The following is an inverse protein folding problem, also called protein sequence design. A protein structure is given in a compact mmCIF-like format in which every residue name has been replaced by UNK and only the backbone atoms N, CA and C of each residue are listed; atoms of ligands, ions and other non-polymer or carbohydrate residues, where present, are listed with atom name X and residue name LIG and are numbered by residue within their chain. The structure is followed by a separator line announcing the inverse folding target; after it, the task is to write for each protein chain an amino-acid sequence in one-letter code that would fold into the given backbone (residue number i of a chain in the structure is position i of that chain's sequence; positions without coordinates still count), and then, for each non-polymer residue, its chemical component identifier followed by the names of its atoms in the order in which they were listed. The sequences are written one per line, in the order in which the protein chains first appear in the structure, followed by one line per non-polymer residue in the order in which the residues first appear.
data_IF_644504870177
#
_entry.id   IF_644504870177
#
_cell.length_a   1.000
_cell.length_b   1.000
_cell.length_c   1.000
_cell.angle_alpha   90.00
_cell.angle_beta   90.00
_cell.angle_gamma   90.00
#
_symmetry.space_group_name_H-M   'P 1'
#
loop_
_entity.id
_entity.type
_entity.pdbx_description
1 polymer ?
#
# COMPACT_ATOMS: atom_id res chain seq x y z
N UNK A 1 -30.13 11.69 10.23
CA UNK A 1 -28.76 11.51 11.31
C UNK A 1 -28.20 10.19 10.77
N UNK A 2 -28.51 9.39 10.79
CA UNK A 2 -28.03 7.68 11.01
C UNK A 2 -26.96 7.61 9.50
N UNK A 3 -27.33 8.27 8.80
CA UNK A 3 -26.56 8.25 7.39
C UNK A 3 -25.39 8.75 7.75
N UNK A 4 -25.17 10.20 8.35
CA UNK A 4 -24.36 10.77 8.31
C UNK A 4 -22.75 10.16 9.47
N UNK A 5 -23.40 9.79 10.73
CA UNK A 5 -22.73 8.95 11.52
C UNK A 5 -22.40 7.37 10.76
N UNK A 6 -23.02 6.97 9.61
CA UNK A 6 -22.37 5.88 9.31
C UNK A 6 -21.60 6.04 8.34
N UNK A 7 -21.18 7.39 7.53
CA UNK A 7 -20.61 7.57 6.64
C UNK A 7 -18.69 8.24 7.91
N UNK A 8 -19.48 8.51 8.32
CA UNK A 8 -18.57 9.25 9.82
C UNK A 8 -17.52 7.93 10.53
N UNK A 9 -18.20 7.22 10.81
CA UNK A 9 -17.48 5.70 11.18
C UNK A 9 -16.58 5.41 9.89
N UNK A 10 -17.26 5.25 8.49
CA UNK A 10 -16.56 4.49 7.76
C UNK A 10 -15.33 5.20 7.53
N UNK A 11 -15.35 6.45 7.15
CA UNK A 11 -14.09 7.28 7.18
C UNK A 11 -13.21 6.98 8.50
N UNK A 12 -13.65 6.86 9.62
CA UNK A 12 -12.89 6.56 11.01
C UNK A 12 -12.00 4.80 10.29
N UNK A 13 -12.54 3.99 9.66
CA UNK A 13 -11.89 2.86 9.99
C UNK A 13 -11.06 2.42 9.00
N UNK A 14 -11.23 3.37 7.47
CA UNK A 14 -10.37 3.53 6.91
C UNK A 14 -9.21 4.21 7.20
N UNK A 15 -9.40 5.35 8.43
CA UNK A 15 -7.95 5.93 8.74
C UNK A 15 -7.21 4.89 10.02
N UNK A 16 -7.91 4.63 10.05
CA UNK A 16 -7.46 3.47 11.54
C UNK A 16 -6.70 2.39 11.10
N UNK A 17 -7.19 1.30 10.53
CA UNK A 17 -7.14 0.55 9.92
C UNK A 17 -6.58 0.26 8.82
N UNK A 18 -6.81 1.24 8.06
CA UNK A 18 -7.28 0.62 6.52
C UNK A 18 -5.16 1.50 6.09
N UNK A 19 -4.77 2.84 6.57
CA UNK A 19 -3.15 3.55 6.69
C UNK A 19 -2.30 2.58 6.76
N UNK A 20 -2.68 1.93 8.23
CA UNK A 20 -1.39 0.67 8.46
C UNK A 20 -1.42 -0.50 7.66
N UNK A 21 -2.79 -0.90 7.11
CA UNK A 21 -2.74 -2.10 6.44
C UNK A 21 -2.40 -1.99 5.18
N UNK A 22 -1.84 -0.56 4.62
CA UNK A 22 -1.69 -0.61 3.19
C UNK A 22 -0.04 -0.50 3.00
N UNK A 23 0.41 0.08 4.33
CA UNK A 23 2.09 0.07 5.07
C UNK A 23 2.04 -1.76 4.82
N UNK A 24 1.74 -2.21 5.18
CA UNK A 24 2.15 -4.25 5.12
C UNK A 24 2.23 -4.35 3.87
N UNK A 25 0.93 -3.65 3.06
CA UNK A 25 0.79 -4.28 1.72
C UNK A 25 2.53 -3.67 0.95
N UNK A 26 2.38 -2.52 1.69
CA UNK A 26 3.86 -2.13 0.70
C UNK A 26 5.19 -2.82 0.93
N UNK A 27 5.52 -3.05 2.23
CA UNK A 27 6.71 -3.86 2.64
C UNK A 27 6.37 -5.10 2.22
N UNK A 28 5.30 -5.89 1.79
CA UNK A 28 5.54 -7.59 1.43
C UNK A 28 5.62 -7.66 -0.07
N UNK A 29 5.05 -5.77 -0.80
CA UNK A 29 5.95 -5.72 -2.49
C UNK A 29 6.99 -5.73 -2.31
N UNK A 30 8.05 -4.44 -1.54
CA UNK A 30 9.06 -3.99 -0.94
C UNK A 30 9.97 -5.51 -1.20
N UNK A 31 9.59 -6.79 0.15
CA UNK A 31 9.60 -7.85 -0.06
C UNK A 31 10.03 -8.66 -0.97
N UNK A 32 8.96 -8.94 -2.00
CA UNK A 32 9.09 -9.59 -3.05
C UNK A 32 9.97 -8.64 -4.11
N UNK A 33 10.10 -7.18 -4.26
CA UNK A 33 10.93 -6.92 -5.20
C UNK A 33 12.16 -6.89 -4.93
N UNK A 34 12.84 -7.34 -3.22
CA UNK A 34 14.47 -7.44 -2.95
C UNK A 34 14.50 -8.50 -3.51
N UNK A 35 14.32 -9.53 -3.19
CA UNK A 35 13.78 -11.22 -3.66
C UNK A 35 14.03 -11.22 -5.22
N UNK A 36 12.99 -10.52 -5.64
CA UNK A 36 13.47 -10.93 -7.11
C UNK A 36 14.31 -10.60 -8.15
N UNK A 37 15.24 -9.01 -7.30
CA UNK A 37 16.54 -8.36 -7.86
C UNK A 37 17.27 -9.08 -7.73
N UNK A 38 17.74 -9.60 -9.11
CA UNK A 38 19.60 -10.18 -9.07
C UNK A 38 20.22 -9.57 -8.86
N UNK A 39 20.10 -7.94 -9.05
CA UNK A 39 21.23 -7.10 -8.72
C UNK A 39 21.31 -7.06 -7.24
N UNK A 40 20.58 -6.72 -6.76
CA UNK A 40 20.19 -6.39 -5.39
C UNK A 40 21.03 -7.89 -4.67
N UNK A 41 20.59 -8.65 -4.83
CA UNK A 41 21.19 -10.00 -4.87
C UNK A 41 22.64 -10.58 -4.97
N UNK A 42 23.22 -10.26 -5.87
CA UNK A 42 24.55 -9.80 -6.02
C UNK A 42 25.42 -8.76 -5.53
N UNK A 43 25.40 -7.86 -5.26
CA UNK A 43 25.32 -6.43 -4.47
C UNK A 43 25.45 -6.88 -2.85
N UNK A 44 24.47 -7.53 -2.01
CA UNK A 44 24.12 -7.70 -1.03
C UNK A 44 24.07 -9.06 -1.14
N UNK A 45 25.45 -10.21 -1.01
CA UNK A 45 25.06 -11.51 -0.21
C UNK A 45 24.87 -11.86 0.71
N UNK A 46 23.77 -12.94 1.38
CA UNK A 46 23.64 -12.46 2.72
C UNK A 46 21.83 -11.79 2.35
N UNK A 47 21.11 -11.29 1.72
CA UNK A 47 20.28 -10.78 1.76
C UNK A 47 19.43 -11.25 1.71
N UNK A 48 19.16 -12.23 0.63
CA UNK A 48 18.35 -13.78 0.42
C UNK A 48 18.94 -14.83 0.38
N UNK A 49 18.40 -15.83 1.95
CA UNK A 49 18.44 -17.23 1.92
C UNK A 49 16.92 -17.97 1.67
N UNK A 50 17.41 -18.86 0.88
CA UNK A 50 16.46 -19.90 0.18
C UNK A 50 15.12 -19.30 -0.04
N UNK A 51 15.00 -18.04 -1.01
CA UNK A 51 14.12 -17.26 -1.18
C UNK A 51 13.64 -16.47 -0.59
N UNK A 52 14.33 -15.99 0.32
CA UNK A 52 13.32 -15.15 1.40
C UNK A 52 14.61 -14.55 2.54
N UNK A 53 14.54 -13.20 2.63
CA UNK A 53 14.86 -12.17 3.26
C UNK A 53 15.39 -12.66 4.69
N UNK A 54 17.05 -12.71 4.85
CA UNK A 54 17.37 -12.58 6.18
C UNK A 54 17.21 -11.98 6.80
N UNK A 55 16.74 -10.65 6.53
CA UNK A 55 16.83 -9.30 6.95
C UNK A 55 15.33 -8.72 7.59
N UNK A 56 14.50 -9.97 8.03
CA UNK A 56 12.93 -9.26 8.57
C UNK A 56 13.22 -9.47 10.29
N UNK A 57 12.13 -8.32 10.14
CA UNK A 57 12.22 -8.34 11.73
C UNK A 57 10.54 -8.34 11.98
N UNK A 58 9.90 -9.02 13.22
CA UNK A 58 8.47 -8.86 13.27
C UNK A 58 7.98 -7.29 14.08
N UNK A 59 6.90 -6.78 13.51
CA UNK A 59 6.63 -5.73 14.03
C UNK A 59 4.94 -6.50 14.33
N UNK A 60 4.22 -5.44 14.94
CA UNK A 60 2.54 -5.47 15.55
C UNK A 60 1.84 -4.55 15.73
N UNK A 61 0.50 -4.25 14.60
CA UNK A 61 0.08 -2.97 14.38
C UNK A 61 -0.92 -3.50 15.85
N UNK A 62 -1.38 -2.09 16.77
CA UNK A 62 -2.28 -2.17 17.67
C UNK A 62 -1.57 -3.09 18.85
N UNK A 63 -0.63 -4.07 18.19
CA UNK A 63 -0.42 -5.42 19.25
C UNK A 63 -1.33 -6.56 19.01
N UNK A 64 -2.01 -6.72 17.78
CA UNK A 64 -2.92 -7.43 17.41
C UNK A 64 -2.72 -8.17 16.02
N UNK A 65 -1.97 -7.29 15.13
CA UNK A 65 -2.15 -7.50 13.95
C UNK A 65 -0.53 -7.88 13.56
N UNK A 66 0.36 -8.81 13.52
CA UNK A 66 1.77 -9.70 13.47
C UNK A 66 2.00 -9.26 11.80
N UNK A 67 3.24 -8.89 11.24
CA UNK A 67 3.78 -8.17 10.15
C UNK A 67 5.17 -8.44 10.20
N UNK A 68 5.57 -8.96 9.11
CA UNK A 68 7.00 -9.11 8.84
C UNK A 68 7.30 -7.20 8.02
N UNK A 69 8.78 -6.89 8.35
CA UNK A 69 9.48 -5.92 8.33
C UNK A 69 10.62 -6.36 7.51
N UNK A 70 11.28 -4.84 7.31
CA UNK A 70 12.93 -5.29 6.88
C UNK A 70 13.42 -4.12 7.75
N UNK A 71 14.37 -4.96 8.18
CA UNK A 71 14.97 -4.58 9.20
C UNK A 71 16.40 -3.60 8.45
N UNK A 72 16.12 -2.28 8.51
CA UNK A 72 17.36 -1.27 8.01
C UNK A 72 18.65 -1.66 8.82
N UNK A 73 18.70 -1.91 9.84
CA UNK A 73 20.08 -2.16 10.71
C UNK A 73 20.49 -2.94 10.65
N UNK A 74 19.80 -4.32 9.74
CA UNK A 74 20.88 -5.83 9.48
C UNK A 74 21.06 -5.31 7.95
N UNK A 75 20.38 -4.51 7.22
CA UNK A 75 20.73 -3.98 5.67
C UNK A 75 22.05 -3.53 5.68
N UNK A 76 21.88 -2.68 6.86
CA UNK A 76 23.04 -1.75 6.84
C UNK A 76 24.19 -2.47 7.66
N UNK A 77 24.33 -3.61 8.51
CA UNK A 77 24.93 -4.55 8.50
C UNK A 77 25.53 -5.54 7.45
N UNK A 78 24.61 -5.40 6.40
CA UNK A 78 25.29 -6.57 5.12
C UNK A 78 26.39 -5.61 4.38
N UNK A 79 25.28 -4.32 4.19
CA UNK A 79 26.24 -3.40 3.01
C UNK A 79 27.56 -3.30 3.79
N UNK A 80 27.61 -2.99 5.51
CA UNK A 80 29.10 -2.97 5.84
C UNK A 80 30.65 -3.65 5.65
N UNK A 81 29.75 -5.15 5.50
CA UNK A 81 30.69 -5.89 5.29
C UNK A 81 30.85 -6.01 4.01
N UNK A 82 30.75 -5.24 2.87
CA UNK A 82 31.03 -5.15 1.34
C UNK A 82 32.42 -4.42 1.58
N UNK A 83 33.07 -4.57 0.15
CA UNK A 83 34.31 -3.47 0.28
C UNK A 83 34.33 -2.21 -0.17
N UNK A 84 34.57 -1.01 0.61
CA UNK A 84 33.95 0.64 0.50
C UNK A 84 33.81 0.87 -0.74
N UNK A 85 34.44 0.68 -1.73
CA UNK A 85 33.82 1.03 -3.06
C UNK A 85 32.21 0.12 -3.28
N UNK A 86 32.05 -0.38 -2.75
CA UNK A 86 30.36 -1.36 -3.74
C UNK A 86 29.67 -0.66 -2.51
N UNK A 87 29.98 -0.26 -1.23
CA UNK A 87 28.89 -0.02 -0.17
C UNK A 87 27.65 0.96 -0.56
N UNK A 88 28.37 2.22 -1.23
CA UNK A 88 27.38 3.60 -1.44
C UNK A 88 26.55 2.99 -2.56
N UNK A 89 27.15 2.01 -3.63
CA UNK A 89 26.12 1.95 -4.96
C UNK A 89 25.14 0.53 -4.45
N UNK A 90 25.60 -0.28 -3.32
CA UNK A 90 24.47 -1.52 -3.21
C UNK A 90 23.50 -0.35 -2.01
N UNK A 91 23.77 0.21 -0.94
CA UNK A 91 23.07 1.09 -0.82
C UNK A 91 22.35 1.96 -1.18
N UNK A 92 22.29 2.46 -2.07
CA UNK A 92 21.84 3.41 -3.63
C UNK A 92 20.54 2.15 -4.26
N UNK A 93 21.33 1.10 -4.52
CA UNK A 93 20.53 -0.03 -5.20
C UNK A 93 19.18 -0.45 -4.55
N UNK A 94 19.19 -1.05 -3.42
CA UNK A 94 18.23 -1.33 -2.07
C UNK A 94 17.32 -0.22 -1.80
N UNK A 95 17.70 0.82 -1.58
CA UNK A 95 17.13 2.34 -1.81
C UNK A 95 16.00 2.16 -3.14
N UNK A 96 16.77 2.40 -4.44
CA UNK A 96 15.84 2.50 -5.10
C UNK A 96 14.82 1.65 -5.82
N UNK A 97 15.59 0.13 -5.36
CA UNK A 97 14.26 -0.72 -5.49
C UNK A 97 13.40 -0.80 -4.59
N UNK A 98 13.71 -0.27 -3.23
CA UNK A 98 12.46 -0.12 -2.39
C UNK A 98 11.77 0.42 -2.67
N UNK A 99 11.90 1.69 -3.44
CA UNK A 99 11.27 3.26 -3.99
C UNK A 99 10.22 2.98 -4.96
N UNK A 100 10.76 2.10 -5.95
CA UNK A 100 10.29 1.92 -6.57
C UNK A 100 9.22 0.74 -6.33
N UNK A 101 9.49 -0.56 -6.01
CA UNK A 101 8.47 -1.06 -5.54
C UNK A 101 7.40 -0.56 -4.82
N UNK A 102 8.03 0.32 -3.73
CA UNK A 102 6.48 1.56 -2.60
C UNK A 102 5.51 1.80 -4.08
N UNK A 103 5.62 2.82 -4.98
CA UNK A 103 5.32 3.40 -5.98
C UNK A 103 4.65 2.18 -6.80
N UNK A 104 5.02 1.17 -7.16
CA UNK A 104 4.05 -0.27 -7.66
C UNK A 104 3.31 0.02 -6.68
N UNK A 105 3.11 -0.33 -5.73
CA UNK A 105 2.69 -0.82 -4.73
C UNK A 105 1.42 -0.07 -4.64
N UNK A 106 1.54 1.37 -4.09
CA UNK A 106 0.61 2.49 -4.96
C UNK A 106 -0.20 2.49 -5.54
N UNK A 107 0.47 2.37 -6.78
CA UNK A 107 0.08 2.17 -8.07
C UNK A 107 -1.14 1.15 -8.24
N UNK A 108 -0.92 0.30 -7.75
CA UNK A 108 -1.43 -1.24 -7.76
C UNK A 108 -3.23 -0.94 -7.21
N UNK A 109 -2.71 -0.64 -5.90
CA UNK A 109 -4.13 0.16 -5.03
C UNK A 109 -4.75 1.35 -5.09
N UNK A 110 -3.89 2.00 -6.28
CA UNK A 110 -5.13 2.92 -6.34
C UNK A 110 -6.22 2.73 -7.87
N UNK A 111 -5.23 1.22 -8.52
CA UNK A 111 -7.06 1.09 -9.24
C UNK A 111 -8.15 0.88 -9.08
N UNK A 112 -8.37 0.20 -7.60
CA UNK A 112 -9.69 0.21 -7.30
C UNK A 112 -10.66 1.42 -7.01
N UNK A 113 -10.10 2.27 -6.20
CA UNK A 113 -10.62 3.55 -6.24
C UNK A 113 -10.85 4.12 -8.01
N UNK A 114 -9.93 4.28 -8.40
CA UNK A 114 -9.95 4.92 -9.88
C UNK A 114 -11.21 3.94 -10.63
N UNK A 115 -11.03 2.63 -9.94
CA UNK A 115 -12.39 1.59 -11.08
C UNK A 115 -13.31 2.76 -10.75
N UNK A 116 -13.93 2.85 -9.10
CA UNK A 116 -15.04 3.46 -8.42
C UNK A 116 -15.29 4.75 -9.05
N UNK A 117 -14.28 5.61 -9.04
CA UNK A 117 -14.64 6.86 -9.41
C UNK A 117 -15.15 6.68 -10.98
N UNK A 118 -14.75 5.94 -12.20
CA UNK A 118 -15.09 5.84 -13.86
C UNK A 118 -16.46 5.52 -13.18
N UNK A 119 -17.02 4.52 -12.63
CA UNK A 119 -18.27 3.85 -12.36
C UNK A 119 -19.20 4.70 -11.98
N UNK A 120 -18.67 5.69 -11.00
CA UNK A 120 -19.26 7.08 -10.21
C UNK A 120 -19.72 8.33 -11.88
N UNK A 121 -18.66 8.64 -12.17
CA UNK A 121 -18.55 9.37 -13.47
C UNK A 121 -19.71 8.97 -14.56
N UNK A 122 -19.97 7.29 -15.26
CA UNK A 122 -20.66 6.79 -15.94
C UNK A 122 -22.10 6.99 -15.58
N UNK A 123 -22.34 6.72 -14.47
CA UNK A 123 -23.66 6.94 -13.50
C UNK A 123 -24.44 8.04 -13.64
N UNK A 124 -23.17 9.18 -13.25
CA UNK A 124 -23.71 10.72 -13.39
C UNK A 124 -23.64 11.16 -14.82
N UNK A 125 -23.29 10.87 -15.82
CA UNK A 125 -23.78 10.88 -17.32
C UNK A 125 -24.97 10.41 -17.69
N UNK A 126 -24.85 9.33 -17.71
CA UNK A 126 -26.28 8.27 -17.17
C UNK A 126 -27.36 8.98 -17.36
N UNK A 127 -27.53 9.41 -15.95
CA UNK A 127 -28.49 10.26 -15.32
C UNK A 127 -29.03 11.29 -15.76
N UNK A 128 -28.10 12.21 -15.94
CA UNK A 128 -28.02 13.49 -16.36
C UNK A 128 -28.60 13.46 -17.87
N UNK A 129 -27.95 12.34 -18.70
CA UNK A 129 -29.07 12.33 -20.13
C UNK A 129 -30.38 11.74 -19.83
N UNK A 130 -30.84 11.11 -19.02
CA UNK A 130 -31.93 10.98 -18.28
C UNK A 130 -32.94 11.60 -17.55
N UNK A 131 -32.63 13.53 -17.80
CA UNK A 131 -33.61 14.09 -17.13
C UNK A 131 -32.83 14.56 -15.74
N UNK A 132 -31.70 13.80 -14.84
CA UNK A 132 -31.61 13.68 -13.87
C UNK A 132 -32.46 13.24 -12.56
N UNK A 133 -32.02 13.50 -11.36
CA UNK A 133 -32.72 13.37 -9.91
C UNK A 133 -33.89 13.97 -10.51
N UNK A 134 -35.06 13.44 -10.58
CA UNK A 134 -36.54 14.32 -10.67
C UNK A 134 -36.83 14.00 -9.05
N UNK A 135 -36.71 15.13 -8.28
CA UNK A 135 -37.13 15.01 -7.06
C UNK A 135 -38.42 14.19 -6.90
N UNK A 136 -39.40 13.01 -6.52
CA UNK A 136 -40.41 12.80 -6.04
C UNK A 136 -40.91 13.93 -4.95
N UNK A 137 -42.23 14.50 -5.26
CA UNK A 137 -42.71 15.48 -4.32
C UNK A 137 -43.76 14.23 -3.49
N UNK A 138 -43.35 13.78 -1.98
CA UNK A 138 -44.66 13.01 -1.62
C UNK A 138 -45.32 14.33 -0.95
N UNK A 139 -46.04 14.92 -1.97
CA UNK A 139 -47.15 15.36 -1.68
C UNK A 139 -48.14 14.67 -0.93
N UNK A 140 -48.12 14.97 0.46
CA UNK A 140 -49.44 15.12 1.53
C UNK A 140 -50.71 14.28 0.82
N UNK A 141 -51.03 13.31 0.80
CA UNK A 141 -52.25 12.67 0.95
C UNK A 141 -52.70 11.62 1.64
N UNK A 142 -52.97 12.17 3.18
CA UNK A 142 -54.26 11.37 4.06
C UNK A 142 -54.12 12.41 5.42
N UNK A 143 -55.06 12.73 6.00
CA UNK A 143 -55.47 13.31 7.30
C UNK A 143 -55.12 12.66 8.37
#
# INVERSE_FOLDING_TARGET
MTLNAISGIAMLAVGTLGFPYIGILQTRVQQTALIENADVQKMVPGLVENGKLTVLKEKKIYEVMPYQDIDNDKVTGLIEKLPEADRDAAKKKVKDVSAESNQHALRDMAIFPTFMLVCYLILIVYFKSKGGYKPIELGAAAH
#
